data_IF_642901534837
#
_entry.id   IF_642901534837
#
_cell.length_a   1.000
_cell.length_b   1.000
_cell.length_c   1.000
_cell.angle_alpha   90.00
_cell.angle_beta   90.00
_cell.angle_gamma   90.00
#
_symmetry.space_group_name_H-M   'P 1'
#
loop_
_entity.id
_entity.type
_entity.pdbx_description
1 polymer ?
#
# COMPACT_ATOMS: atom_id res chain seq x y z
N UNK A 1 11.07 3.79 -50.08
CA UNK A 1 11.38 4.89 -49.85
C UNK A 1 12.10 5.49 -48.61
N UNK A 2 13.21 5.82 -48.58
CA UNK A 2 14.12 5.58 -47.59
C UNK A 2 13.68 7.14 -46.57
N UNK A 3 13.92 6.44 -45.08
CA UNK A 3 13.81 7.56 -44.19
C UNK A 3 14.95 8.13 -43.66
N UNK A 4 14.99 9.65 -43.83
CA UNK A 4 16.30 10.29 -43.46
C UNK A 4 16.43 10.27 -41.98
N UNK A 5 17.82 10.17 -41.64
CA UNK A 5 18.37 10.07 -40.52
C UNK A 5 19.33 11.96 -40.25
N UNK A 6 18.37 13.18 -39.52
CA UNK A 6 19.46 14.07 -39.58
C UNK A 6 20.19 14.04 -37.83
N UNK A 7 20.91 13.68 -37.49
CA UNK A 7 21.71 13.85 -36.32
C UNK A 7 21.79 15.50 -35.54
N UNK A 8 21.48 15.51 -34.53
CA UNK A 8 21.70 16.72 -33.68
C UNK A 8 23.02 16.82 -33.06
N UNK A 9 23.89 17.42 -32.98
CA UNK A 9 25.21 17.26 -31.99
C UNK A 9 25.01 18.41 -30.80
N UNK A 10 24.91 17.90 -29.68
CA UNK A 10 24.96 18.74 -28.29
C UNK A 10 26.94 19.01 -27.97
N UNK A 11 27.05 20.01 -28.42
CA UNK A 11 28.05 20.61 -27.88
C UNK A 11 28.40 20.07 -26.55
N UNK A 12 29.40 20.17 -25.89
CA UNK A 12 30.03 20.35 -24.24
C UNK A 12 30.37 22.04 -23.56
N UNK A 13 29.47 22.42 -22.81
CA UNK A 13 29.73 23.90 -21.83
C UNK A 13 30.67 23.59 -20.84
N UNK A 14 32.17 24.53 -21.23
CA UNK A 14 32.82 24.48 -20.67
C UNK A 14 33.19 25.16 -19.17
N UNK A 15 33.78 25.18 -18.22
CA UNK A 15 33.77 25.75 -17.16
C UNK A 15 34.51 26.78 -17.76
N UNK A 16 34.51 28.35 -16.72
CA UNK A 16 35.16 29.63 -16.73
C UNK A 16 34.75 29.83 -15.34
N UNK A 17 36.06 30.33 -14.74
CA UNK A 17 36.44 30.71 -13.26
C UNK A 17 35.50 31.85 -13.21
N UNK A 18 35.36 32.50 -12.07
CA UNK A 18 35.11 33.59 -11.75
C UNK A 18 36.53 33.78 -10.55
N UNK A 19 37.02 35.42 -11.05
CA UNK A 19 37.91 36.03 -10.64
C UNK A 19 37.32 36.69 -9.18
N UNK A 20 38.01 36.92 -7.95
CA UNK A 20 37.69 37.55 -7.14
C UNK A 20 38.09 38.75 -7.01
N UNK A 21 37.43 39.77 -6.76
CA UNK A 21 37.74 41.43 -6.37
C UNK A 21 37.50 41.58 -5.20
N UNK A 22 38.62 42.08 -4.71
CA UNK A 22 38.67 42.67 -2.83
C UNK A 22 38.25 43.72 -2.88
N UNK A 23 37.54 44.29 -2.10
CA UNK A 23 37.43 45.74 -1.64
C UNK A 23 37.55 45.80 -0.24
N UNK A 24 38.47 46.06 0.63
CA UNK A 24 38.69 46.78 1.86
C UNK A 24 37.39 48.21 2.50
N UNK A 25 37.31 47.36 3.27
CA UNK A 25 36.16 48.62 4.00
C UNK A 25 36.52 48.07 5.97
N UNK A 26 36.69 49.00 6.39
CA UNK A 26 36.95 49.45 7.19
C UNK A 26 35.71 49.63 8.67
N UNK A 27 35.45 48.49 9.08
CA UNK A 27 34.14 48.43 10.03
C UNK A 27 33.95 47.61 11.42
N UNK A 28 33.72 48.28 12.64
CA UNK A 28 33.92 47.90 13.97
C UNK A 28 33.84 46.44 14.21
N UNK A 29 34.77 45.63 14.94
CA UNK A 29 34.29 44.33 15.36
C UNK A 29 33.28 44.07 16.77
N UNK A 30 32.38 43.57 16.28
CA UNK A 30 31.37 43.37 17.74
C UNK A 30 31.86 41.84 17.85
N UNK A 31 31.70 41.78 19.31
CA UNK A 31 32.13 39.94 19.68
C UNK A 31 31.18 39.05 19.05
N UNK A 32 31.54 37.44 19.14
CA UNK A 32 30.67 36.72 18.33
C UNK A 32 29.55 36.42 19.12
N UNK A 33 28.46 36.39 19.04
CA UNK A 33 27.43 35.59 19.82
C UNK A 33 28.04 33.76 19.85
N UNK A 34 27.64 33.24 20.89
CA UNK A 34 28.05 32.03 20.83
C UNK A 34 26.56 31.29 20.32
N UNK A 35 26.94 30.49 18.28
CA UNK A 35 26.63 29.93 17.96
C UNK A 35 26.48 28.34 18.59
N UNK A 36 25.16 28.37 19.37
CA UNK A 36 24.59 27.03 20.17
C UNK A 36 24.67 26.35 18.78
N UNK A 37 25.58 25.47 18.05
CA UNK A 37 25.08 24.74 17.51
C UNK A 37 24.23 23.31 18.16
N UNK A 38 22.84 23.70 17.94
CA UNK A 38 22.10 22.69 18.59
C UNK A 38 22.40 21.82 17.13
N UNK A 39 22.91 20.25 17.56
CA UNK A 39 22.77 19.18 16.51
C UNK A 39 21.94 18.99 15.63
N UNK A 40 22.31 19.59 14.56
CA UNK A 40 21.27 19.15 13.30
C UNK A 40 21.60 17.87 12.90
N UNK A 41 21.36 16.67 13.83
CA UNK A 41 21.43 15.37 13.43
C UNK A 41 20.35 15.38 11.80
N UNK A 42 20.69 15.37 10.92
CA UNK A 42 19.39 14.82 9.98
C UNK A 42 18.03 13.96 10.88
N UNK A 43 17.17 13.98 10.79
CA UNK A 43 15.86 12.78 11.26
C UNK A 43 16.41 11.96 10.83
N UNK A 44 16.81 10.86 11.90
CA UNK A 44 17.49 9.62 11.90
C UNK A 44 15.91 9.26 10.39
N UNK A 45 16.22 8.12 9.66
CA UNK A 45 15.78 7.96 8.50
C UNK A 45 14.97 7.12 9.23
N UNK A 46 13.31 6.58 8.95
CA UNK A 46 12.27 6.15 9.41
C UNK A 46 12.43 4.75 9.04
N UNK A 47 12.34 4.06 10.15
CA UNK A 47 12.96 2.34 10.10
C UNK A 47 11.80 1.50 9.27
N UNK A 48 12.70 1.08 7.86
CA UNK A 48 11.39 0.33 7.37
C UNK A 48 11.05 -0.96 7.94
N UNK A 49 9.61 -0.81 7.64
CA UNK A 49 8.95 -2.08 8.55
C UNK A 49 8.34 -2.63 6.88
N UNK A 50 8.06 -3.97 7.74
CA UNK A 50 7.43 -5.35 6.93
C UNK A 50 6.15 -5.48 7.94
N UNK A 51 4.93 -5.46 7.05
CA UNK A 51 3.75 -5.80 7.71
C UNK A 51 3.22 -7.26 7.24
N UNK A 52 3.16 -8.10 7.58
CA UNK A 52 2.05 -9.21 7.30
C UNK A 52 0.83 -9.50 7.23
N UNK A 53 -0.01 -9.70 6.12
CA UNK A 53 -1.11 -9.45 5.58
C UNK A 53 -1.37 -10.69 4.85
N UNK A 54 -2.75 -11.36 5.14
CA UNK A 54 -2.92 -13.09 4.27
C UNK A 54 -4.78 -13.61 5.49
N UNK A 55 -5.05 -14.28 4.59
CA UNK A 55 -6.43 -14.55 4.99
C UNK A 55 -6.20 -15.88 6.14
N UNK A 56 -5.20 -16.49 6.76
CA UNK A 56 -4.89 -17.12 7.81
C UNK A 56 -3.55 -16.76 8.59
N UNK A 57 -3.62 -15.63 8.93
CA UNK A 57 -2.67 -14.98 10.23
C UNK A 57 -3.15 -14.06 10.90
N UNK A 58 -4.43 -13.60 10.82
CA UNK A 58 -5.14 -12.81 10.59
C UNK A 58 -6.55 -12.30 11.58
N UNK A 59 -6.64 -13.68 12.11
CA UNK A 59 -7.59 -13.95 13.03
C UNK A 59 -7.83 -13.60 14.49
N UNK A 60 -8.31 -12.41 15.18
CA UNK A 60 -7.60 -11.40 16.57
C UNK A 60 -7.96 -12.87 17.36
N UNK A 61 -9.04 -13.88 18.21
CA UNK A 61 -8.87 -15.16 18.51
C UNK A 61 -7.48 -16.00 18.34
N UNK A 62 -7.52 -16.31 17.27
CA UNK A 62 -6.36 -16.71 17.22
C UNK A 62 -4.37 -16.60 17.50
N UNK A 63 -4.43 -15.06 16.43
CA UNK A 63 -3.24 -14.21 17.06
C UNK A 63 -3.24 -14.12 18.83
N UNK A 64 -4.34 -14.13 19.57
CA UNK A 64 -4.31 -13.79 20.75
C UNK A 64 -4.12 -15.34 21.36
N UNK A 65 -4.08 -16.28 20.57
CA UNK A 65 -3.87 -17.81 21.63
C UNK A 65 -2.90 -18.14 21.14
N UNK A 66 -2.00 -17.94 19.93
CA UNK A 66 -0.55 -18.26 19.30
C UNK A 66 0.49 -16.58 19.45
N UNK A 67 -0.07 -15.75 20.11
CA UNK A 67 0.78 -14.63 20.33
C UNK A 67 2.67 -14.94 20.25
N UNK A 68 3.15 -15.71 20.78
CA UNK A 68 4.33 -16.20 20.53
C UNK A 68 5.60 -16.56 19.27
N UNK A 69 4.28 -17.40 18.99
CA UNK A 69 4.49 -18.02 17.32
C UNK A 69 4.73 -16.79 16.48
N UNK A 70 3.24 -15.81 16.27
CA UNK A 70 3.15 -14.73 15.25
C UNK A 70 4.14 -14.19 15.72
N UNK A 71 4.69 -13.37 17.04
CA UNK A 71 5.70 -12.97 17.23
C UNK A 71 7.15 -13.16 16.86
N UNK A 72 7.59 -14.30 16.84
CA UNK A 72 8.52 -14.88 15.83
C UNK A 72 9.09 -14.72 14.50
N UNK A 73 7.81 -14.56 13.56
CA UNK A 73 7.98 -13.67 12.82
C UNK A 73 8.69 -12.82 12.23
N UNK A 74 10.00 -13.04 11.20
CA UNK A 74 10.42 -11.78 10.94
C UNK A 74 9.51 -10.51 10.01
N UNK A 75 9.20 -9.97 11.09
CA UNK A 75 7.87 -8.99 10.46
C UNK A 75 7.43 -7.31 11.92
N UNK A 76 7.25 -6.78 11.27
CA UNK A 76 7.44 -5.40 12.53
C UNK A 76 5.65 -5.38 12.72
N UNK A 77 4.99 -5.92 12.44
CA UNK A 77 3.15 -5.67 12.53
C UNK A 77 2.82 -6.79 11.68
N UNK A 78 1.10 -6.68 11.99
CA UNK A 78 0.46 -7.55 11.09
C UNK A 78 -0.88 -6.89 10.79
N UNK A 79 -1.64 -7.05 9.95
CA UNK A 79 -2.91 -6.61 9.49
C UNK A 79 -4.21 -8.15 9.97
N UNK A 80 -4.83 -6.94 10.95
CA UNK A 80 -6.05 -8.31 12.03
C UNK A 80 -6.95 -8.24 11.16
N UNK A 81 -7.81 -9.15 10.59
CA UNK A 81 -9.49 -8.84 10.00
C UNK A 81 -10.17 -10.17 10.34
N UNK A 82 -11.49 -10.08 9.89
CA UNK A 82 -12.24 -11.24 10.39
C UNK A 82 -12.99 -10.50 11.60
N UNK A 83 -13.00 -9.44 11.95
CA UNK A 83 -14.00 -9.21 13.26
C UNK A 83 -15.42 -9.67 13.04
N UNK A 84 -15.65 -10.73 13.59
CA UNK A 84 -17.32 -11.24 13.86
C UNK A 84 -18.02 -10.53 15.25
N UNK A 85 -19.15 -9.68 14.52
CA UNK A 85 -19.95 -9.31 15.79
C UNK A 85 -21.52 -10.36 15.68
N UNK A 86 -22.31 -9.56 16.32
CA UNK A 86 -23.68 -10.29 16.47
C UNK A 86 -24.49 -8.95 16.48
N UNK A 87 -25.77 -8.55 15.61
CA UNK A 87 -26.73 -7.73 15.65
C UNK A 87 -28.25 -8.19 15.31
N UNK A 88 -28.93 -7.76 16.84
CA UNK A 88 -30.00 -7.93 16.59
C UNK A 88 -30.24 -10.08 16.48
N UNK A 89 -29.27 -10.57 16.83
CA UNK A 89 -29.77 -11.83 16.96
C UNK A 89 -28.36 -12.56 16.23
N UNK A 90 -28.12 -11.66 14.71
CA UNK A 90 -27.72 -12.22 13.36
C UNK A 90 -26.08 -11.95 13.46
N UNK A 91 -25.26 -12.86 13.25
CA UNK A 91 -23.99 -12.83 12.18
C UNK A 91 -23.71 -11.96 11.58
N UNK A 92 -22.35 -11.44 11.64
CA UNK A 92 -22.16 -10.82 10.33
C UNK A 92 -20.30 -10.38 10.72
N UNK A 93 -19.80 -10.25 9.74
CA UNK A 93 -18.56 -9.98 10.05
C UNK A 93 -18.19 -8.36 9.50
N UNK A 94 -17.44 -7.76 9.97
CA UNK A 94 -17.28 -6.16 10.33
C UNK A 94 -16.87 -5.53 9.19
N UNK A 95 -15.65 -6.04 8.71
CA UNK A 95 -14.92 -5.72 7.92
C UNK A 95 -14.93 -6.10 5.93
N UNK A 96 -16.23 -7.12 6.43
CA UNK A 96 -16.83 -7.48 5.15
C UNK A 96 -18.11 -6.55 5.02
N UNK A 97 -18.60 -5.84 5.91
CA UNK A 97 -20.06 -5.20 6.05
C UNK A 97 -19.73 -4.04 6.31
N UNK A 98 -18.54 -3.28 6.55
CA UNK A 98 -18.52 -2.14 7.02
C UNK A 98 -18.73 -0.78 6.30
N UNK A 99 -18.40 -0.72 4.81
CA UNK A 99 -18.88 0.09 4.09
C UNK A 99 -20.31 -0.15 3.19
N UNK A 100 -21.41 -0.08 3.86
CA UNK A 100 -22.75 -0.80 3.71
C UNK A 100 -24.13 0.35 4.24
N UNK A 101 -24.97 -0.10 4.03
CA UNK A 101 -26.55 0.69 4.54
C UNK A 101 -26.55 0.66 6.15
N UNK A 102 -25.92 -0.59 6.63
CA UNK A 102 -25.88 -1.13 8.13
C UNK A 102 -25.02 -0.40 9.09
N UNK A 103 -25.48 0.51 10.18
CA UNK A 103 -24.94 1.03 10.80
C UNK A 103 -24.75 -0.19 12.17
N UNK A 104 -23.58 -0.16 12.41
CA UNK A 104 -23.32 -0.84 13.32
C UNK A 104 -22.22 -0.05 14.66
N UNK A 105 -22.85 -0.36 16.08
CA UNK A 105 -22.48 -0.24 17.18
C UNK A 105 -21.34 -0.91 17.69
N UNK A 106 -20.45 -0.27 18.66
CA UNK A 106 -19.59 -0.89 19.64
C UNK A 106 -20.03 -2.13 20.43
N UNK A 107 -21.31 -2.09 20.66
CA UNK A 107 -21.73 -3.53 21.45
C UNK A 107 -21.94 -4.61 20.70
N UNK A 108 -22.40 -4.48 19.30
CA UNK A 108 -22.47 -5.59 18.42
C UNK A 108 -21.16 -5.79 18.19
N UNK A 109 -20.14 -5.28 18.60
CA UNK A 109 -18.71 -6.06 18.39
C UNK A 109 -18.12 -6.04 19.93
N UNK A 110 -18.67 -5.91 20.14
CA UNK A 110 -17.97 -6.00 22.01
C UNK A 110 -17.00 -7.16 22.55
N UNK A 111 -17.61 -8.06 22.29
CA UNK A 111 -16.96 -9.30 22.38
C UNK A 111 -15.31 -9.39 21.42
N UNK A 112 -15.33 -8.89 20.16
CA UNK A 112 -14.37 -8.84 19.17
C UNK A 112 -13.12 -7.56 20.04
N UNK A 113 -14.00 -6.02 20.13
CA UNK A 113 -13.18 -5.44 20.89
C UNK A 113 -12.62 -6.15 21.91
N UNK A 114 -13.18 -6.35 23.10
CA UNK A 114 -12.28 -7.14 24.01
C UNK A 114 -11.50 -8.43 23.85
N UNK A 115 -11.77 -9.05 22.32
CA UNK A 115 -10.56 -9.86 22.13
C UNK A 115 -9.36 -8.82 22.05
N UNK A 116 -9.19 -7.99 21.08
CA UNK A 116 -8.08 -7.16 20.34
C UNK A 116 -7.43 -6.41 21.30
N UNK A 117 -8.25 -5.78 22.92
CA UNK A 117 -7.98 -5.15 23.19
C UNK A 117 -6.86 -5.83 24.65
N UNK A 118 -7.32 -7.13 24.37
CA UNK A 118 -6.42 -8.13 25.19
C UNK A 118 -5.20 -8.97 24.33
N UNK A 119 -4.73 -8.27 23.29
CA UNK A 119 -3.79 -9.02 22.41
C UNK A 119 -2.76 -8.23 23.19
N UNK A 120 -1.40 -8.78 23.45
CA UNK A 120 -0.17 -7.93 23.84
C UNK A 120 1.01 -7.98 23.19
N UNK A 121 1.28 -7.70 21.97
CA UNK A 121 2.64 -7.50 21.18
C UNK A 121 3.40 -7.17 21.93
N UNK A 122 4.75 -7.37 21.45
CA UNK A 122 6.11 -7.13 22.75
C UNK A 122 7.05 -6.88 21.54
N UNK A 123 7.08 -7.41 20.43
CA UNK A 123 7.89 -7.23 19.36
C UNK A 123 7.01 -6.69 17.93
N UNK A 124 5.94 -6.70 17.69
CA UNK A 124 4.87 -6.29 16.48
C UNK A 124 4.46 -4.49 17.12
N UNK A 125 4.67 -3.82 16.47
CA UNK A 125 4.91 -2.29 17.14
C UNK A 125 3.97 -1.37 15.61
N UNK A 126 3.93 -2.26 14.81
CA UNK A 126 2.86 -1.74 13.83
C UNK A 126 1.49 -2.83 13.51
N UNK A 127 0.62 -2.66 14.41
CA UNK A 127 0.01 -3.59 13.53
C UNK A 127 -1.67 -2.74 13.39
N UNK A 128 -2.11 -2.88 12.36
CA UNK A 128 -3.23 -2.26 11.48
C UNK A 128 -4.56 -3.23 11.16
N UNK A 129 -5.70 -2.67 11.50
CA UNK A 129 -6.75 -2.78 11.36
C UNK A 129 -7.66 -3.42 9.99
N UNK A 130 -8.16 -4.21 9.25
CA UNK A 130 -8.54 -4.25 8.02
C UNK A 130 -9.94 -3.80 7.99
N UNK A 131 -9.99 -2.43 7.26
CA UNK A 131 -11.20 -1.70 6.65
C UNK A 131 -11.57 -1.80 5.19
N UNK A 132 -12.52 -2.25 4.75
CA UNK A 132 -13.16 -2.15 3.01
C UNK A 132 -14.22 -1.20 2.92
N UNK A 133 -14.05 -2.16 1.51
CA UNK A 133 -15.17 -1.13 0.88
C UNK A 133 -16.70 -1.89 0.78
N UNK A 134 -16.39 -2.80 1.54
CA UNK A 134 -17.11 -4.01 1.46
C UNK A 134 -18.78 -3.93 2.26
N UNK A 135 -20.28 -3.73 1.93
CA UNK A 135 -20.24 -4.69 0.58
C UNK A 135 -20.72 -3.55 -0.25
N UNK A 136 -20.65 -2.37 0.03
CA UNK A 136 -20.68 -1.52 -1.28
C UNK A 136 -22.01 -0.95 -1.88
N UNK A 137 -23.02 -1.83 -1.81
CA UNK A 137 -23.98 -2.30 -1.68
C UNK A 137 -25.53 -1.01 -1.57
N UNK A 138 -24.46 0.34 -2.15
CA UNK A 138 -25.34 2.02 -2.00
C UNK A 138 -25.05 2.62 -3.56
N UNK A 139 -25.93 3.26 -4.19
CA UNK A 139 -24.90 4.60 -4.84
C UNK A 139 -24.47 5.73 -4.12
N UNK A 140 -23.42 6.29 -4.76
CA UNK A 140 -22.60 7.60 -4.46
C UNK A 140 -23.35 8.69 -3.82
N UNK A 141 -24.50 8.62 -4.58
CA UNK A 141 -25.77 9.44 -4.13
C UNK A 141 -26.80 9.51 -3.09
N UNK A 142 -26.61 8.40 -2.79
CA UNK A 142 -27.71 7.54 -1.52
C UNK A 142 -27.25 8.60 -0.19
N UNK A 143 -28.02 7.51 0.75
CA UNK A 143 -27.71 8.35 2.41
C UNK A 143 -26.03 7.32 2.42
N UNK A 144 -25.28 8.08 3.05
CA UNK A 144 -23.82 7.96 3.45
C UNK A 144 -23.39 7.72 4.87
N UNK A 145 -24.60 8.31 5.71
CA UNK A 145 -24.18 8.12 6.78
C UNK A 145 -24.36 6.93 7.84
N UNK A 146 -24.43 5.83 7.23
CA UNK A 146 -24.10 4.41 7.86
C UNK A 146 -22.45 4.24 7.61
N UNK A 147 -21.92 4.40 6.72
CA UNK A 147 -19.94 4.04 6.45
C UNK A 147 -19.50 5.32 6.91
N UNK A 148 -20.07 6.51 7.28
CA UNK A 148 -19.67 7.29 8.06
C UNK A 148 -19.44 6.83 9.33
N UNK A 149 -20.43 7.00 9.77
CA UNK A 149 -20.78 5.88 11.30
C UNK A 149 -19.75 4.95 11.80
N UNK A 150 -19.88 4.08 10.95
CA UNK A 150 -19.04 2.87 11.06
C UNK A 150 -17.21 3.07 10.90
N UNK A 151 -16.84 4.00 9.90
CA UNK A 151 -15.75 4.49 9.83
C UNK A 151 -15.54 5.00 10.97
N UNK A 152 -15.94 6.21 11.89
CA UNK A 152 -15.75 6.87 13.28
C UNK A 152 -15.41 5.76 14.11
N UNK A 153 -16.43 5.13 14.38
CA UNK A 153 -16.67 3.70 15.14
C UNK A 153 -15.01 3.37 14.78
N UNK A 154 -15.02 2.70 13.79
CA UNK A 154 -13.84 2.17 13.78
C UNK A 154 -12.08 2.38 13.95
N UNK A 155 -12.38 4.04 13.60
CA UNK A 155 -11.23 4.28 13.75
C UNK A 155 -10.99 5.26 15.45
N UNK A 156 -12.19 4.65 16.24
CA UNK A 156 -12.01 5.12 17.47
C UNK A 156 -11.60 3.70 17.88
N UNK A 157 -11.71 2.89 17.85
CA UNK A 157 -11.57 1.29 18.41
C UNK A 157 -9.95 0.86 17.83
N UNK A 158 -9.67 1.04 16.74
CA UNK A 158 -8.15 0.98 16.52
C UNK A 158 -7.23 2.11 16.80
N UNK A 159 -7.77 3.45 17.48
CA UNK A 159 -7.09 4.41 18.49
C UNK A 159 -7.10 3.26 19.60
N UNK A 160 -7.87 2.77 20.54
CA UNK A 160 -8.17 2.35 22.03
C UNK A 160 -7.04 1.07 22.05
N UNK A 161 -7.30 0.09 21.18
CA UNK A 161 -6.40 -0.93 20.66
C UNK A 161 -4.51 -0.83 20.71
N UNK A 162 -4.60 0.21 20.12
CA UNK A 162 -3.10 0.75 19.92
C UNK A 162 -2.68 0.61 18.53
N UNK A 163 -3.75 0.26 17.92
CA UNK A 163 -3.11 0.06 16.07
C UNK A 163 -3.04 1.45 15.13
N UNK A 164 -2.21 0.68 14.58
CA UNK A 164 -1.33 1.93 13.82
C UNK A 164 -2.59 2.87 12.81
N UNK A 165 -3.55 2.19 12.92
CA UNK A 165 -4.38 2.74 11.39
C UNK A 165 -4.94 1.68 11.08
N UNK A 166 -5.54 1.51 9.59
CA UNK A 166 -6.28 0.77 8.70
C UNK A 166 -5.28 0.04 7.76
N UNK A 167 -5.40 -1.47 7.30
CA UNK A 167 -5.06 -1.44 6.01
C UNK A 167 -6.41 -1.24 4.75
N UNK A 168 -6.70 -0.05 4.34
CA UNK A 168 -7.70 -0.01 3.80
C UNK A 168 -7.72 -0.31 2.64
N UNK A 169 -8.70 -1.44 2.47
CA UNK A 169 -9.01 -2.26 1.31
C UNK A 169 -10.09 -2.14 0.59
N UNK A 170 -9.58 -0.81 -0.88
CA UNK A 170 -10.58 -0.17 -1.44
C UNK A 170 -10.88 -1.02 -2.78
N UNK A 171 -10.54 -1.92 -2.82
CA UNK A 171 -11.03 -3.71 -3.96
C UNK A 171 -12.65 -3.55 -3.96
N UNK A 172 -13.38 -3.73 -4.86
CA UNK A 172 -14.61 -3.27 -5.24
C UNK A 172 -14.90 -4.95 -5.62
N UNK A 173 -15.44 -5.99 -4.27
CA UNK A 173 -15.37 -7.55 -4.69
C UNK A 173 -16.65 -7.83 -5.28
N UNK A 174 -17.82 -6.94 -4.26
CA UNK A 174 -19.16 -7.30 -4.87
C UNK A 174 -19.80 -6.18 -5.50
N UNK A 175 -19.82 -5.48 -5.59
CA UNK A 175 -20.53 -3.76 -6.35
C UNK A 175 -19.58 -3.43 -6.68
N UNK A 176 -19.24 -3.08 -7.66
CA UNK A 176 -18.87 -2.04 -8.97
C UNK A 176 -17.98 -0.68 -8.30
N UNK A 177 -18.15 -0.33 -7.50
CA UNK A 177 -18.45 1.01 -6.90
C UNK A 177 -17.16 1.97 -7.46
N UNK A 178 -16.15 1.72 -8.38
CA UNK A 178 -15.35 2.73 -8.82
C UNK A 178 -15.14 2.46 -10.41
N UNK A 179 -16.64 1.86 -11.20
CA UNK A 179 -16.60 1.45 -12.48
C UNK A 179 -17.72 2.70 -12.84
N UNK A 180 -17.53 3.81 -13.47
CA UNK A 180 -18.51 5.04 -14.01
C UNK A 180 -20.14 4.64 -14.38
N UNK A 181 -19.44 3.60 -15.17
CA UNK A 181 -20.29 2.83 -16.24
C UNK A 181 -21.52 1.70 -15.55
N UNK A 182 -21.34 1.45 -14.31
CA UNK A 182 -21.79 0.19 -13.57
C UNK A 182 -22.80 1.05 -12.53
N UNK A 183 -22.52 2.22 -12.44
CA UNK A 183 -23.18 3.42 -11.39
C UNK A 183 -24.84 3.34 -11.85
N UNK A 184 -25.53 3.85 -10.87
CA UNK A 184 -27.11 3.42 -10.73
C UNK A 184 -27.63 4.70 -11.56
N UNK A 185 -27.19 5.94 -11.59
CA UNK A 185 -27.12 6.79 -12.16
C UNK A 185 -26.32 7.27 -13.42
N UNK A 186 -25.49 6.32 -14.12
CA UNK A 186 -24.77 6.51 -15.30
C UNK A 186 -25.06 7.18 -16.84
N UNK A 187 -26.75 6.80 -16.60
CA UNK A 187 -27.41 7.31 -17.62
C UNK A 187 -27.93 8.43 -17.94
N UNK A 188 -27.99 9.76 -16.56
CA UNK A 188 -28.52 10.60 -16.10
C UNK A 188 -27.53 11.54 -15.77
N UNK A 189 -26.54 10.95 -15.15
CA UNK A 189 -25.15 11.77 -14.24
C UNK A 189 -24.25 11.85 -15.10
N UNK A 190 -23.60 12.45 -15.28
CA UNK A 190 -22.01 12.57 -16.05
C UNK A 190 -20.74 11.98 -15.17
N UNK A 191 -19.67 11.44 -15.64
CA UNK A 191 -18.65 11.54 -15.07
C UNK A 191 -18.34 12.57 -14.32
N UNK A 192 -18.18 13.64 -14.56
CA UNK A 192 -17.85 14.47 -13.69
C UNK A 192 -18.26 14.84 -12.18
N UNK A 193 -20.16 14.71 -12.66
CA UNK A 193 -21.00 14.98 -11.57
C UNK A 193 -20.58 13.65 -10.43
N UNK A 194 -20.37 12.31 -10.62
CA UNK A 194 -19.92 11.68 -10.03
C UNK A 194 -18.44 11.90 -8.95
N UNK A 195 -17.68 12.15 -10.00
CA UNK A 195 -16.50 12.04 -9.32
C UNK A 195 -16.63 13.46 -8.47
N UNK A 196 -16.96 14.37 -8.78
CA UNK A 196 -17.42 15.40 -7.93
C UNK A 196 -18.23 14.75 -6.38
N UNK A 197 -18.92 14.03 -6.30
CA UNK A 197 -19.77 13.56 -5.63
C UNK A 197 -19.00 12.65 -4.64
N UNK A 198 -17.67 11.44 -5.65
CA UNK A 198 -17.20 10.89 -4.71
C UNK A 198 -16.04 11.00 -3.93
N UNK A 199 -15.18 12.45 -4.56
CA UNK A 199 -14.64 13.29 -3.68
C UNK A 199 -15.32 14.13 -2.74
N UNK A 200 -16.59 14.28 -2.69
CA UNK A 200 -16.87 14.90 -0.92
C UNK A 200 -17.05 13.76 -0.24
N UNK A 201 -17.67 12.76 -0.85
CA UNK A 201 -17.46 11.88 0.57
C UNK A 201 -16.62 11.12 0.66
N UNK A 202 -15.20 10.60 -0.20
CA UNK A 202 -14.38 11.18 0.20
C UNK A 202 -13.11 11.97 1.69
N UNK A 203 -13.95 13.23 0.98
CA UNK A 203 -13.57 14.06 2.52
C UNK A 203 -14.35 13.73 3.59
N UNK A 204 -15.88 13.51 3.61
CA UNK A 204 -16.45 13.08 4.52
C UNK A 204 -15.86 12.03 5.24
N UNK A 205 -15.34 10.91 4.98
CA UNK A 205 -15.05 9.85 4.94
C UNK A 205 -13.31 9.96 5.61
N UNK A 206 -12.78 10.94 5.55
CA UNK A 206 -11.62 11.45 6.41
C UNK A 206 -11.97 11.82 7.67
N UNK A 207 -13.02 13.17 7.44
CA UNK A 207 -13.47 13.90 8.45
C UNK A 207 -13.75 12.71 9.64
N UNK A 208 -14.47 11.99 9.24
CA UNK A 208 -15.09 10.91 10.16
C UNK A 208 -13.91 10.33 10.93
N UNK A 209 -13.62 9.51 9.98
CA UNK A 209 -12.10 8.71 10.37
C UNK A 209 -11.17 9.93 11.71
N UNK A 210 -10.38 11.13 11.03
CA UNK A 210 -9.51 11.66 12.02
C UNK A 210 -10.31 12.57 13.23
N UNK A 211 -11.58 12.41 13.07
CA UNK A 211 -12.50 13.07 14.28
C UNK A 211 -12.52 11.95 15.64
N UNK A 212 -12.14 11.08 14.92
CA UNK A 212 -11.76 9.97 16.28
C UNK A 212 -10.23 9.26 16.53
N UNK A 213 -9.53 9.31 15.33
CA UNK A 213 -7.93 8.96 15.28
C UNK A 213 -6.98 9.79 14.36
N UNK A 214 -7.24 11.01 15.45
CA UNK A 214 -6.26 12.06 14.23
C UNK A 214 -4.87 12.08 13.68
N UNK A 215 -4.53 10.58 14.30
CA UNK A 215 -3.12 10.54 14.12
C UNK A 215 -2.89 9.03 13.40
N UNK A 216 -4.05 8.42 12.76
CA UNK A 216 -4.46 7.24 12.07
C UNK A 216 -3.34 7.61 10.57
N UNK A 217 -3.12 6.00 10.31
CA UNK A 217 -2.19 5.42 9.20
C UNK A 217 -3.22 5.09 8.26
N UNK A 218 -3.27 5.08 7.03
CA UNK A 218 -4.13 4.49 6.02
C UNK A 218 -3.51 3.96 4.86
N UNK A 219 -2.76 2.03 5.45
CA UNK A 219 -2.48 1.85 4.08
C UNK A 219 -3.52 1.31 3.22
N UNK A 220 -3.67 1.67 1.89
CA UNK A 220 -4.36 1.65 1.06
C UNK A 220 -3.91 0.21 0.16
N UNK A 221 -4.84 -0.33 -0.63
CA UNK A 221 -4.68 -1.49 -1.21
C UNK A 221 -4.22 -0.70 -2.56
N UNK A 222 -5.04 -0.06 -3.28
CA UNK A 222 -4.90 0.89 -4.37
C UNK A 222 -5.11 1.86 -4.32
N UNK A 223 -4.34 2.78 -4.96
CA UNK A 223 -4.51 4.32 -5.09
C UNK A 223 -4.52 5.02 -6.71
N UNK A 224 -3.89 6.09 -6.43
CA UNK A 224 -3.96 6.70 -8.30
C UNK A 224 -2.90 6.23 -8.68
N UNK A 225 -1.77 5.56 -8.41
CA UNK A 225 -0.89 4.66 -9.04
C UNK A 225 -1.51 3.64 -9.79
N UNK A 226 -2.12 2.84 -9.30
CA UNK A 226 -2.81 1.56 -9.89
C UNK A 226 -3.61 1.72 -11.01
N UNK A 227 -4.57 3.15 -10.81
CA UNK A 227 -5.21 3.58 -12.45
C UNK A 227 -4.19 4.26 -12.94
N UNK A 228 -3.04 4.52 -13.37
CA UNK A 228 -2.52 5.24 -13.84
C UNK A 228 -1.40 4.50 -14.86
N UNK A 229 -1.40 3.56 -14.12
CA UNK A 229 -0.67 1.86 -15.60
C UNK A 229 -1.61 2.01 -16.68
N UNK A 230 -2.91 2.18 -16.72
CA UNK A 230 -3.24 2.34 -17.82
C UNK A 230 -2.96 3.48 -18.86
N UNK A 231 -2.56 3.32 -20.14
CA UNK A 231 -1.86 4.59 -20.89
C UNK A 231 -3.20 5.48 -20.84
N UNK A 232 -3.07 6.62 -21.27
CA UNK A 232 -3.82 7.64 -20.87
C UNK A 232 -4.81 7.66 -20.23
N UNK A 233 -4.64 7.00 -19.19
CA UNK A 233 -5.66 7.35 -17.87
C UNK A 233 -6.56 8.03 -17.24
N UNK A 234 -5.61 9.78 -17.30
CA UNK A 234 -6.72 10.47 -17.18
C UNK A 234 -7.48 11.43 -18.25
N UNK A 235 -7.29 10.75 -19.62
CA UNK A 235 -8.59 11.17 -20.39
C UNK A 235 -9.13 9.86 -21.09
N UNK A 236 -9.19 8.75 -20.05
CA UNK A 236 -10.06 7.84 -20.01
C UNK A 236 -10.80 7.47 -18.94
N UNK A 237 -10.95 8.16 -18.07
CA UNK A 237 -11.34 7.53 -16.37
C UNK A 237 -12.81 7.08 -16.50
N UNK A 238 -13.55 7.51 -17.40
CA UNK A 238 -14.95 7.62 -17.71
C UNK A 238 -15.45 5.96 -18.72
N UNK A 239 -14.28 5.45 -18.72
CA UNK A 239 -14.10 4.65 -20.38
C UNK A 239 -13.63 3.28 -19.44
N UNK A 240 -12.90 3.11 -17.99
CA UNK A 240 -12.01 2.29 -17.70
C UNK A 240 -13.10 1.24 -17.37
N UNK A 241 -12.62 0.00 -16.81
CA UNK A 241 -13.54 -1.24 -16.74
C UNK A 241 -13.41 -1.37 -15.31
N UNK A 242 -12.37 -0.81 -14.49
CA UNK A 242 -12.64 -0.97 -13.46
C UNK A 242 -11.67 0.58 -12.94
N UNK A 243 -11.98 0.72 -11.26
CA UNK A 243 -11.50 1.73 -10.54
C UNK A 243 -11.21 2.90 -11.51
N UNK A 244 -12.22 3.59 -12.46
CA UNK A 244 -11.92 4.60 -13.22
C UNK A 244 -12.56 5.84 -12.26
N UNK A 245 -13.31 5.53 -11.37
CA UNK A 245 -14.01 6.75 -10.11
C UNK A 245 -13.27 7.05 -8.46
N UNK A 246 -11.95 5.38 -8.69
CA UNK A 246 -10.90 5.53 -7.71
C UNK A 246 -10.30 6.19 -7.07
N UNK A 247 -9.48 7.25 -8.14
CA UNK A 247 -8.80 8.47 -7.78
C UNK A 247 -9.64 9.52 -6.98
N UNK A 248 -11.27 9.97 -7.58
CA UNK A 248 -11.65 11.17 -7.23
C UNK A 248 -12.18 10.53 -5.64
N UNK A 249 -12.09 9.50 -4.99
CA UNK A 249 -12.14 9.22 -3.68
C UNK A 249 -11.40 9.59 -2.80
N UNK A 250 -10.46 9.15 -3.43
CA UNK A 250 -8.72 9.38 -2.42
C UNK A 250 -8.33 11.01 -2.63
N UNK A 251 -8.24 11.51 -3.84
CA UNK A 251 -8.22 12.96 -3.85
C UNK A 251 -9.03 14.01 -2.52
N UNK A 252 -10.40 12.78 -2.30
CA UNK A 252 -11.38 13.42 -1.08
C UNK A 252 -10.65 13.12 0.18
N UNK A 253 -9.93 11.96 0.57
CA UNK A 253 -9.50 11.88 1.38
C UNK A 253 -7.86 12.38 1.79
N UNK A 254 -7.24 13.20 0.56
CA UNK A 254 -6.31 13.51 0.57
C UNK A 254 -6.87 15.16 1.08
N UNK A 255 -7.61 15.67 0.45
CA UNK A 255 -8.40 17.19 0.81
C UNK A 255 -8.95 17.43 2.38
N UNK A 256 -8.91 16.61 2.75
CA UNK A 256 -9.40 16.28 4.40
C UNK A 256 -8.31 16.16 5.77
N UNK A 257 -7.41 15.78 4.74
CA UNK A 257 -6.26 14.63 5.53
C UNK A 257 -6.09 15.99 6.52
N UNK A 258 -6.18 15.32 8.07
CA UNK A 258 -4.90 16.90 9.03
C UNK A 258 -3.82 16.43 8.89
N UNK A 259 -3.24 17.41 10.19
CA UNK A 259 -1.39 17.29 9.56
C UNK A 259 -0.84 16.18 9.85
N UNK A 260 -1.31 15.20 11.09
CA UNK A 260 -0.87 13.91 11.54
C UNK A 260 -1.37 12.60 10.52
N UNK A 261 -2.52 13.24 10.27
CA UNK A 261 -2.97 11.91 9.14
C UNK A 261 -1.78 11.29 7.83
N UNK A 262 -1.75 10.19 7.85
CA UNK A 262 -0.78 9.72 6.57
C UNK A 262 -1.42 8.67 6.15
N UNK A 263 -1.33 8.60 4.59
CA UNK A 263 -1.93 7.80 3.49
C UNK A 263 -0.73 6.82 2.65
N UNK A 264 -1.13 6.00 2.39
CA UNK A 264 0.13 5.15 1.79
C UNK A 264 -0.69 4.48 0.63
N UNK A 265 -0.03 4.32 -0.52
CA UNK A 265 -0.18 3.98 -1.56
C UNK A 265 0.56 2.63 -1.98
N UNK A 266 -0.20 1.44 -1.27
CA UNK A 266 0.28 0.34 -0.95
C UNK A 266 1.08 -0.57 -2.07
N UNK A 267 0.48 -0.14 -3.08
CA UNK A 267 1.13 -0.43 -4.77
C UNK A 267 0.55 -1.76 -5.00
N UNK A 268 -0.46 -2.05 -4.76
CA UNK A 268 -0.77 -3.54 -4.67
C UNK A 268 -0.04 -4.59 -6.20
N UNK A 269 0.00 -3.42 -7.23
CA UNK A 269 -0.11 -4.11 -8.51
C UNK A 269 2.01 -4.61 -8.83
N UNK A 270 2.31 -4.15 -7.31
CA UNK A 270 3.99 -4.89 -6.92
C UNK A 270 3.82 -5.86 -7.06
N UNK A 271 3.09 -6.50 -6.28
CA UNK A 271 2.62 -8.11 -6.45
C UNK A 271 2.96 -8.89 -8.13
N UNK A 272 3.47 -8.57 -8.82
CA UNK A 272 4.20 -8.71 -10.41
C UNK A 272 5.54 -8.05 -10.88
N UNK A 273 5.82 -7.19 -9.30
CA UNK A 273 7.55 -7.10 -9.98
C UNK A 273 8.41 -8.22 -9.49
N UNK A 274 9.60 -8.37 -10.55
CA UNK A 274 10.34 -9.16 -10.68
C UNK A 274 11.99 -8.44 -10.30
N UNK A 275 12.13 -6.88 -10.91
CA UNK A 275 12.91 -6.48 -11.35
C UNK A 275 13.44 -5.24 -10.35
N UNK A 276 14.83 -4.91 -9.94
CA UNK A 276 15.15 -3.86 -9.26
C UNK A 276 14.54 -2.31 -10.05
N UNK A 277 14.55 -2.54 -11.54
CA UNK A 277 13.93 -1.10 -12.05
C UNK A 277 12.34 -1.17 -12.36
N UNK A 278 11.44 -2.42 -11.61
CA UNK A 278 10.13 -2.09 -11.72
C UNK A 278 9.96 -1.87 -10.13
N UNK A 279 10.43 -2.07 -8.90
CA UNK A 279 10.53 -1.81 -8.04
C UNK A 279 10.78 0.11 -7.40
N UNK A 280 12.18 0.65 -8.63
CA UNK A 280 12.04 2.29 -8.53
C UNK A 280 11.49 3.01 -9.20
N UNK A 281 10.84 2.38 -10.73
CA UNK A 281 9.68 2.49 -11.45
C UNK A 281 8.04 2.82 -10.78
N UNK A 282 7.65 2.35 -9.94
CA UNK A 282 6.86 1.80 -9.01
C UNK A 282 7.10 3.30 -7.77
N UNK A 283 8.14 2.95 -7.49
CA UNK A 283 8.27 4.55 -6.54
C UNK A 283 7.95 5.60 -7.22
N UNK A 284 8.26 5.94 -8.80
CA UNK A 284 7.98 6.99 -9.45
C UNK A 284 6.64 7.34 -9.90
N UNK A 285 6.04 6.05 -9.92
CA UNK A 285 4.75 6.21 -10.08
C UNK A 285 3.69 6.68 -9.65
N UNK A 286 3.95 6.13 -7.93
CA UNK A 286 3.60 7.30 -7.26
C UNK A 286 3.64 8.37 -7.18
N UNK A 287 5.12 9.33 -7.08
CA UNK A 287 5.56 10.29 -6.37
C UNK A 287 5.38 11.09 -7.36
N UNK A 288 5.14 10.75 -8.76
CA UNK A 288 5.23 11.75 -9.93
C UNK A 288 3.99 11.38 -10.93
N UNK A 289 4.26 10.72 -11.29
CA UNK A 289 3.39 10.04 -12.88
C UNK A 289 1.30 9.83 -12.27
N UNK A 290 1.34 9.82 -10.27
CA UNK A 290 0.06 9.28 -10.42
C UNK A 290 -0.61 10.85 -10.04
N UNK A 291 0.59 12.11 -10.40
CA UNK A 291 -0.09 13.44 -10.27
C UNK A 291 -0.52 13.74 -11.56
N UNK A 292 -0.78 13.44 -12.61
CA UNK A 292 -1.60 13.31 -13.86
C UNK A 292 -2.77 13.47 -13.89
N UNK A 293 -3.27 12.17 -12.56
CA UNK A 293 -4.66 11.97 -12.52
C UNK A 293 -5.16 12.97 -10.92
N UNK A 294 -4.17 13.42 -10.25
CA UNK A 294 -4.84 14.37 -8.86
C UNK A 294 -4.68 15.75 -9.89
N UNK A 295 -6.15 16.41 -9.22
CA UNK A 295 -6.05 17.74 -9.55
C UNK A 295 -5.26 18.64 -9.40
N UNK A 296 -5.05 19.56 -9.72
CA UNK A 296 -3.61 20.54 -9.73
C UNK A 296 -3.72 21.16 -8.27
N UNK A 297 -4.60 21.60 -7.71
CA UNK A 297 -4.76 22.40 -6.45
C UNK A 297 -4.98 21.19 -5.53
N UNK A 298 -4.52 20.18 -5.73
CA UNK A 298 -4.20 19.33 -4.55
C UNK A 298 -2.75 18.63 -4.84
N UNK A 299 -1.89 19.21 -5.93
CA UNK A 299 -1.08 18.71 -5.94
C UNK A 299 -0.01 18.79 -4.47
N UNK A 300 0.09 19.62 -4.37
CA UNK A 300 1.15 20.24 -2.85
C UNK A 300 0.69 19.05 -1.78
N UNK A 301 -0.79 19.36 -1.37
CA UNK A 301 -1.23 18.18 -0.61
C UNK A 301 -0.90 16.81 -0.49
N UNK A 302 -0.70 16.10 -1.96
CA UNK A 302 -0.99 15.03 -2.02
C UNK A 302 0.93 14.50 -2.05
N UNK A 303 1.79 15.71 -2.87
CA UNK A 303 2.92 15.04 -2.53
C UNK A 303 3.65 15.33 -0.48
N UNK A 304 2.78 16.43 0.05
CA UNK A 304 2.78 15.79 1.56
C UNK A 304 2.34 14.78 1.81
N UNK A 305 1.25 13.95 1.90
CA UNK A 305 0.24 13.17 2.40
C UNK A 305 0.14 11.99 1.76
N UNK A 306 0.78 11.75 0.67
CA UNK A 306 0.89 10.39 -0.18
C UNK A 306 2.52 9.85 0.15
N UNK A 307 2.15 8.89 0.39
CA UNK A 307 3.43 7.58 1.11
C UNK A 307 3.65 6.84 -0.19
N UNK A 308 4.81 6.18 -0.26
CA UNK A 308 5.18 4.76 -0.85
C UNK A 308 5.16 4.05 0.07
N UNK A 309 4.34 2.71 -0.22
CA UNK A 309 4.01 1.46 0.30
C UNK A 309 4.41 0.55 -0.64
N UNK A 310 4.38 -0.53 -0.70
CA UNK A 310 4.85 -1.95 -1.64
C UNK A 310 4.48 -2.95 -0.56
N UNK A 311 3.34 -3.68 -2.13
CA UNK A 311 3.14 -5.21 -1.79
C UNK A 311 4.39 -5.93 -2.58
N UNK A 312 3.84 -7.41 -1.74
CA UNK A 312 4.89 -8.64 -1.62
C UNK A 312 3.41 -9.80 -1.72
N UNK A 313 3.76 -10.59 -2.98
CA UNK A 313 2.68 -11.20 -2.61
C UNK A 313 3.49 -12.51 -2.68
N UNK A 314 3.76 -13.37 -1.49
CA UNK A 314 4.33 -14.32 -1.33
C UNK A 314 4.42 -15.62 -2.40
N UNK A 315 2.92 -15.95 -2.01
CA UNK A 315 2.21 -17.18 -3.23
C UNK A 315 2.78 -17.65 -4.58
N UNK A 316 2.51 -15.62 -5.21
CA UNK A 316 3.12 -15.74 -6.19
C UNK A 316 4.74 -15.82 -6.44
N UNK A 317 5.39 -15.25 -5.81
CA UNK A 317 7.03 -15.25 -5.68
C UNK A 317 7.51 -16.37 -5.26
N UNK A 318 6.97 -16.97 -4.16
CA UNK A 318 7.59 -19.22 -4.14
C UNK A 318 6.46 -19.81 -4.53
N UNK A 319 6.33 -19.97 -5.66
CA UNK A 319 4.62 -20.61 -6.48
C UNK A 319 4.14 -21.50 -5.44
N UNK A 320 4.07 -21.27 -4.30
CA UNK A 320 3.24 -22.13 -3.72
C UNK A 320 1.39 -21.51 -3.41
N UNK A 321 1.04 -22.79 -4.32
CA UNK A 321 -0.62 -22.59 -4.67
C UNK A 321 -0.89 -24.10 -4.53
N UNK A 322 -2.33 -24.32 -4.16
CA UNK A 322 -3.38 -25.27 -4.54
C UNK A 322 -2.83 -25.77 -5.84
N UNK A 323 -2.52 -24.87 -6.79
CA UNK A 323 -3.01 -25.08 -8.15
C UNK A 323 -2.04 -23.97 -8.45
N UNK A 324 -0.63 -24.17 -9.02
CA UNK A 324 0.18 -23.23 -9.52
C UNK A 324 0.07 -22.56 -10.58
N UNK A 325 -0.55 -21.44 -10.72
CA UNK A 325 -0.66 -20.51 -11.82
C UNK A 325 0.67 -20.74 -13.15
N UNK A 326 -0.21 -21.36 -14.10
CA UNK A 326 0.79 -21.71 -15.06
C UNK A 326 1.56 -19.88 -15.74
N UNK A 327 0.23 -18.77 -15.59
CA UNK A 327 0.73 -17.30 -15.88
C UNK A 327 1.62 -16.74 -15.13
N UNK A 328 2.67 -17.48 -13.91
CA UNK A 328 3.48 -16.57 -13.27
C UNK A 328 5.11 -16.99 -13.47
N UNK A 329 5.82 -16.22 -13.76
CA UNK A 329 7.17 -16.35 -14.06
C UNK A 329 7.73 -17.55 -13.12
N UNK A 330 7.73 -17.24 -11.96
CA UNK A 330 8.05 -18.31 -10.28
C UNK A 330 7.63 -19.40 -10.54
N UNK A 331 6.72 -19.83 -11.29
CA UNK A 331 6.11 -21.40 -11.63
C UNK A 331 7.84 -22.01 -12.59
N UNK A 332 8.18 -21.49 -13.29
CA UNK A 332 8.99 -21.76 -14.44
C UNK A 332 10.25 -21.75 -13.53
N UNK A 333 10.72 -21.47 -12.25
CA UNK A 333 11.46 -21.38 -11.51
C UNK A 333 12.33 -22.67 -10.53
N UNK A 334 13.18 -22.86 -10.07
CA UNK A 334 13.46 -23.63 -9.28
C UNK A 334 13.42 -23.72 -8.08
N UNK A 335 12.50 -24.38 -6.93
CA UNK A 335 12.70 -23.77 -5.41
C UNK A 335 13.50 -22.78 -5.15
N UNK A 336 15.18 -23.34 -5.06
CA UNK A 336 16.54 -22.54 -4.50
C UNK A 336 16.48 -21.01 -5.38
N UNK A 337 15.82 -20.64 -6.82
CA UNK A 337 15.59 -19.34 -7.40
C UNK A 337 14.16 -18.62 -6.83
N UNK A 338 13.47 -19.28 -6.45
CA UNK A 338 11.90 -18.67 -5.78
C UNK A 338 12.12 -17.96 -4.82
N UNK A 339 13.21 -18.61 -3.85
CA UNK A 339 13.92 -18.32 -2.41
C UNK A 339 14.75 -16.82 -2.48
N UNK A 340 15.38 -16.96 -3.23
CA UNK A 340 16.39 -15.99 -3.82
C UNK A 340 15.42 -14.97 -4.41
N UNK A 341 14.75 -15.03 -5.36
CA UNK A 341 13.40 -14.03 -5.89
C UNK A 341 12.23 -13.73 -4.80
N UNK A 342 12.31 -13.79 -3.60
CA UNK A 342 11.58 -13.78 -2.63
C UNK A 342 12.38 -13.11 -1.56
N UNK A 343 13.34 -13.28 -1.49
CA UNK A 343 14.38 -12.55 -0.70
C UNK A 343 14.84 -10.97 -1.48
N UNK A 344 15.15 -11.10 -2.74
CA UNK A 344 15.03 -9.66 -3.59
C UNK A 344 13.97 -9.26 -3.92
N UNK A 345 13.08 -9.56 -3.57
CA UNK A 345 11.45 -8.30 -3.71
C UNK A 345 11.38 -7.97 -2.64
N UNK A 346 11.61 -8.57 -1.24
CA UNK A 346 11.91 -7.67 -0.07
C UNK A 346 12.14 -6.75 0.12
N UNK A 347 13.77 -7.24 -0.68
CA UNK A 347 14.72 -5.99 0.24
C UNK A 347 14.81 -5.18 -0.91
N UNK A 348 13.99 -4.74 -2.07
CA UNK A 348 13.28 -4.10 -3.08
C UNK A 348 12.52 -3.17 -2.31
N UNK A 349 11.65 -4.09 -2.16
CA UNK A 349 10.16 -3.90 -1.62
C UNK A 349 11.01 -2.43 -0.38
N UNK A 350 11.34 -2.93 0.60
CA UNK A 350 12.33 -2.07 1.73
C UNK A 350 13.05 -0.93 1.49
N UNK A 351 13.33 -1.05 0.31
CA UNK A 351 14.41 0.11 -0.08
C UNK A 351 13.48 1.11 -0.78
N UNK A 352 12.60 0.62 -1.11
CA UNK A 352 11.62 1.64 -2.36
C UNK A 352 10.16 2.32 -1.80
N UNK A 353 10.08 1.72 -0.61
CA UNK A 353 9.15 2.52 0.74
C UNK A 353 9.39 3.21 0.91
N UNK A 354 8.29 4.31 1.55
CA UNK A 354 8.59 5.23 2.56
C UNK A 354 9.39 4.98 3.68
N UNK A 355 8.13 4.15 4.71
CA UNK A 355 7.92 3.23 5.53
C UNK A 355 7.48 1.53 5.60
N UNK A 356 6.35 1.03 4.93
CA UNK A 356 5.67 0.26 4.86
C UNK A 356 5.26 -0.78 3.49
N UNK A 357 6.23 -1.74 3.71
CA UNK A 357 5.99 -2.88 2.59
C UNK A 357 5.48 -3.75 3.25
N UNK A 358 4.32 -4.26 2.36
CA UNK A 358 3.70 -5.52 3.39
C UNK A 358 3.15 -6.50 2.19
N UNK A 359 3.68 -7.67 3.11
CA UNK A 359 3.70 -8.69 2.57
C UNK A 359 2.20 -9.99 2.49
N UNK A 360 1.69 -9.99 1.74
CA UNK A 360 0.48 -10.61 1.52
C UNK A 360 0.54 -11.99 1.09
N UNK A 361 -0.29 -12.96 1.95
CA UNK A 361 0.02 -14.60 1.99
C UNK A 361 -1.43 -14.30 1.52
N UNK A 362 -2.04 -16.16 0.94
CA UNK A 362 -3.14 -16.61 0.72
C UNK A 362 -3.39 -18.09 1.73
N UNK A 363 -4.00 -18.49 2.45
CA UNK A 363 -3.89 -20.09 2.94
C UNK A 363 -2.39 -20.73 3.42
N UNK A 364 -1.68 -19.61 3.31
CA UNK A 364 -0.07 -20.06 3.96
C UNK A 364 -0.10 -20.00 5.76
N UNK A 365 0.45 -21.31 6.15
CA UNK A 365 0.80 -21.48 7.25
C UNK A 365 2.15 -20.68 7.83
N UNK A 366 2.35 -19.80 8.47
CA UNK A 366 3.16 -18.94 8.38
C UNK A 366 4.15 -19.78 10.07
N UNK A 367 3.34 -20.24 10.79
CA UNK A 367 3.57 -20.50 12.21
C UNK A 367 2.89 -21.72 12.65
N UNK A 368 2.09 -22.31 11.53
CA UNK A 368 1.32 -23.46 12.65
C UNK A 368 0.95 -24.30 11.29
N UNK A 369 1.36 -25.46 11.50
CA UNK A 369 0.80 -26.76 10.72
C UNK A 369 -0.36 -27.11 9.93
N UNK A 370 -0.97 -27.49 8.91
CA UNK A 370 -2.23 -28.12 8.64
C UNK A 370 -2.81 -26.96 8.02
N UNK A 371 -2.54 -25.66 7.00
CA UNK A 371 -2.93 -24.65 6.37
C UNK A 371 -2.78 -25.66 4.60
N UNK A 372 -3.45 -25.31 3.90
CA UNK A 372 -3.87 -25.39 2.77
C UNK A 372 -2.95 -25.68 2.00
N UNK A 373 -1.79 -24.33 2.40
CA UNK A 373 -0.57 -24.45 1.34
C UNK A 373 0.65 -24.33 2.31
N UNK A 374 1.42 -24.96 2.80
CA UNK A 374 2.33 -24.87 3.36
C UNK A 374 3.35 -23.98 3.17
N UNK A 375 4.23 -23.59 3.97
CA UNK A 375 4.98 -22.46 3.42
C UNK A 375 6.57 -22.98 3.32
N UNK A 376 6.72 -22.87 2.69
CA UNK A 376 8.12 -23.27 1.28
C UNK A 376 9.14 -23.48 2.33
N UNK A 377 10.00 -24.34 2.62
CA UNK A 377 11.57 -24.21 3.81
C UNK A 377 11.95 -23.32 2.69
N UNK A 378 12.87 -22.47 4.11
CA UNK A 378 13.87 -21.66 3.83
C UNK A 378 12.61 -20.48 3.23
N UNK A 379 11.30 -19.95 3.58
CA UNK A 379 10.99 -18.77 3.29
C UNK A 379 11.55 -17.76 4.31
N UNK A 380 11.51 -18.41 5.82
CA UNK A 380 11.57 -17.09 6.38
C UNK A 380 12.61 -16.99 6.64
N UNK A 381 13.36 -17.61 6.25
CA UNK A 381 15.34 -17.12 6.14
C UNK A 381 15.41 -16.42 5.36
N UNK A 382 14.46 -16.56 4.15
CA UNK A 382 14.85 -15.59 2.91
C UNK A 382 14.36 -14.03 3.46
N UNK A 383 13.18 -14.03 4.21
CA UNK A 383 12.50 -13.15 4.96
C UNK A 383 13.95 -12.32 5.57
N UNK A 384 14.71 -13.26 6.84
CA UNK A 384 15.79 -12.53 7.59
C UNK A 384 16.96 -11.86 6.48
N UNK A 385 16.93 -12.91 5.98
CA UNK A 385 18.18 -12.36 4.74
C UNK A 385 18.10 -11.18 4.33
N UNK A 386 16.85 -11.08 3.70
CA UNK A 386 16.57 -9.67 3.04
C UNK A 386 17.10 -8.59 3.79
N UNK A 387 16.10 -8.62 5.26
CA UNK A 387 15.94 -7.63 6.33
C UNK A 387 17.32 -7.30 6.61
N UNK A 388 18.17 -7.97 6.89
CA UNK A 388 19.33 -7.80 7.53
C UNK A 388 20.50 -7.17 6.44
N UNK A 389 20.37 -7.95 5.04
CA UNK A 389 20.95 -6.87 4.15
C UNK A 389 20.75 -5.72 3.97
N UNK A 390 19.51 -5.14 3.97
CA UNK A 390 18.61 -4.35 3.90
C UNK A 390 19.13 -3.20 4.71
N UNK A 391 19.38 -3.51 6.15
CA UNK A 391 19.54 -3.25 7.08
C UNK A 391 21.25 -2.51 7.40
N UNK A 392 22.18 -3.33 7.29
CA UNK A 392 23.55 -3.65 7.15
C UNK A 392 23.83 -2.72 5.70
N UNK A 393 22.92 -2.55 4.84
CA UNK A 393 23.33 -2.18 3.47
C UNK A 393 24.39 -2.49 2.57
N UNK A 394 24.32 -3.82 2.78
CA UNK A 394 24.63 -5.02 2.14
C UNK A 394 24.28 -5.06 1.03
N UNK A 395 24.75 -5.04 -0.51
CA UNK A 395 24.15 -5.85 -1.41
C UNK A 395 23.73 -7.16 -1.41
N UNK A 396 22.70 -7.81 -2.68
CA UNK A 396 21.95 -8.84 -2.63
C UNK A 396 22.48 -10.39 -2.52
N UNK A 397 24.10 -9.73 -3.17
CA UNK A 397 25.01 -10.81 -3.46
C UNK A 397 24.78 -11.96 -4.41
N UNK A 398 23.58 -11.41 -5.14
CA UNK A 398 23.83 -12.51 -6.75
C UNK A 398 22.63 -11.34 -7.71
N UNK A 399 22.27 -12.11 -8.83
CA UNK A 399 21.58 -11.62 -9.87
C UNK A 399 20.77 -12.45 -10.17
N UNK A 400 19.40 -12.25 -10.72
CA UNK A 400 18.43 -12.67 -11.15
C UNK A 400 17.70 -12.91 -12.43
N UNK A 401 18.57 -11.51 -13.35
CA UNK A 401 18.02 -10.99 -14.45
C UNK A 401 17.72 -11.81 -15.88
N UNK A 402 18.95 -13.40 -15.95
CA UNK A 402 19.07 -14.23 -16.51
C UNK A 402 17.96 -15.08 -16.19
N UNK A 403 17.75 -15.43 -14.94
CA UNK A 403 16.24 -16.63 -14.55
C UNK A 403 15.08 -16.25 -14.66
N UNK A 404 15.01 -14.67 -14.21
CA UNK A 404 13.45 -13.94 -14.97
C UNK A 404 13.36 -13.90 -15.90
N UNK A 405 14.07 -14.14 -16.90
CA UNK A 405 14.02 -13.80 -18.62
C UNK A 405 13.81 -15.15 -18.64
N UNK A 406 14.64 -15.88 -18.87
CA UNK A 406 14.10 -17.40 -19.17
C UNK A 406 12.92 -18.06 -18.46
N UNK A 407 12.50 -17.43 -17.39
CA UNK A 407 11.06 -18.19 -16.75
C UNK A 407 10.44 -17.80 -17.54
N UNK A 408 10.33 -16.20 -18.30
CA UNK A 408 9.49 -15.14 -18.34
C UNK A 408 9.19 -16.28 -19.79
N UNK A 409 10.35 -16.48 -20.90
CA UNK A 409 10.10 -17.16 -22.10
C UNK A 409 9.28 -18.49 -22.01
N UNK A 410 9.68 -19.11 -20.80
CA UNK A 410 9.05 -20.32 -20.97
C UNK A 410 7.53 -20.32 -20.56
N UNK A 411 7.13 -19.19 -19.59
CA UNK A 411 5.43 -19.05 -19.12
C UNK A 411 5.23 -17.92 -20.63
N UNK A 412 5.46 -17.70 -21.25
CA UNK A 412 5.42 -17.34 -23.06
C UNK A 412 5.02 -18.67 -23.40
N UNK A 413 5.74 -19.55 -23.88
CA UNK A 413 5.73 -20.59 -24.53
C UNK A 413 4.96 -21.57 -24.29
N UNK A 414 3.98 -21.49 -22.97
CA UNK A 414 3.56 -22.55 -22.46
C UNK A 414 1.68 -22.15 -22.44
N UNK A 415 2.08 -20.54 -22.44
CA UNK A 415 0.75 -19.78 -23.18
C UNK A 415 0.07 -20.02 -24.82
N UNK A 416 1.63 -19.68 -25.47
CA UNK A 416 0.92 -20.01 -26.60
C UNK A 416 0.63 -21.19 -27.23
N UNK A 417 0.87 -22.62 -26.59
CA UNK A 417 1.00 -23.33 -27.27
C UNK A 417 -0.59 -24.24 -26.16
N UNK A 418 -1.53 -23.22 -26.03
CA UNK A 418 -2.72 -23.42 -25.57
C UNK A 418 -3.88 -22.78 -26.05
N UNK A 419 -3.46 -21.77 -27.23
CA UNK A 419 -4.56 -21.28 -27.76
C UNK A 419 -3.92 -22.44 -29.67
#
# INVERSE_FOLDING_TARGET
MPIDNSQSLIRPISRRSFVAASLAGLGTVAPPCPLNAEDDQPPAAPTKKLIGWGSDVAYPAKVQSTIRQVEELPLNGIVLSNFNGKKAGKDFTFDWECFGRQKFDRDDLAPMIRILSNIRFKRFTDNFLRFTVQPGNFDWFDDFSAPLHNARMWAAVAREVGARGWKFDVEDYKERLFIYKKQKHAETKSFDEYAAQIRRRGRQMMEAIQSANPEIVLLLSLAHSYVNRTPNASRKLAELSSYGLLPAFIDGLIEAAGPKVRIIDGQEQAYGYLTTEEYFRGYHDIKQRALELVPHDLHDKYRNKMEVGVAIFANYQLAAYRTTPRYWPSHYMTPATRLRLFEQNIYHALKTTDEYAWLYSEHMGWWESGHQVPTPDGALQAIHLAREKFATNKPLGFDLRNAIAQARSRMQEATRNKD
#
